data_IF_184255544510
#
_entry.id   IF_184255544510
#
_cell.length_a   1.000
_cell.length_b   1.000
_cell.length_c   1.000
_cell.angle_alpha   90.00
_cell.angle_beta   90.00
_cell.angle_gamma   90.00
#
_symmetry.space_group_name_H-M   'P 1'
#
loop_
_entity.id
_entity.type
_entity.pdbx_description
1 polymer ?
#
# COMPACT_ATOMS: atom_id res chain seq x y z
N UNK A 1 16.95 10.66 5.02
CA UNK A 1 17.77 10.20 4.35
C UNK A 1 17.91 8.87 3.68
N UNK A 2 17.85 9.24 1.93
CA UNK A 2 17.62 8.38 0.72
C UNK A 2 18.63 6.98 0.98
N UNK A 3 18.30 6.00 0.70
CA UNK A 3 18.96 4.88 0.66
C UNK A 3 20.35 5.10 -0.19
N UNK A 4 19.76 5.50 -1.56
CA UNK A 4 20.82 5.90 -2.29
C UNK A 4 21.87 6.92 -1.40
N UNK A 5 21.98 7.71 -1.22
CA UNK A 5 22.29 8.84 -0.21
C UNK A 5 23.62 7.47 0.87
N UNK A 6 22.78 7.02 1.62
CA UNK A 6 23.43 6.27 2.33
C UNK A 6 24.56 5.05 2.04
N UNK A 7 24.55 4.75 0.77
CA UNK A 7 25.26 3.67 -0.37
C UNK A 7 26.23 5.11 -0.59
N UNK A 8 25.92 5.69 -1.17
CA UNK A 8 26.72 7.02 -1.89
C UNK A 8 26.59 6.15 -3.49
N UNK A 9 25.57 5.91 -4.28
CA UNK A 9 24.86 5.37 -5.09
C UNK A 9 24.75 5.68 -5.90
N UNK A 10 24.33 7.24 -5.93
CA UNK A 10 23.89 8.36 -7.02
C UNK A 10 22.04 7.75 -7.46
N UNK A 11 22.15 8.08 -8.80
CA UNK A 11 20.86 7.46 -9.22
C UNK A 11 21.29 5.67 -9.79
N UNK A 12 21.71 5.07 -9.27
CA UNK A 12 21.93 3.68 -9.51
C UNK A 12 20.50 2.73 -9.40
N UNK A 13 20.03 2.95 -8.49
CA UNK A 13 18.31 2.72 -8.19
C UNK A 13 17.35 3.01 -9.32
N UNK A 14 17.33 4.28 -9.94
CA UNK A 14 16.24 4.88 -10.45
C UNK A 14 16.58 4.10 -11.72
N UNK A 15 18.01 4.16 -12.50
CA UNK A 15 18.21 3.60 -13.51
C UNK A 15 17.86 2.64 -13.98
N UNK A 16 17.86 1.45 -12.65
CA UNK A 16 17.37 0.01 -12.96
C UNK A 16 15.68 -0.11 -12.68
N UNK A 17 15.16 1.12 -12.58
CA UNK A 17 13.87 0.89 -12.39
C UNK A 17 13.32 0.85 -10.70
N UNK A 18 14.29 0.95 -9.66
CA UNK A 18 13.99 0.93 -8.11
C UNK A 18 13.28 1.70 -7.53
N UNK A 19 12.70 1.69 -6.82
CA UNK A 19 11.95 2.72 -5.45
C UNK A 19 13.58 3.11 -4.48
N UNK A 20 13.72 4.42 -4.60
CA UNK A 20 14.75 4.79 -3.66
C UNK A 20 14.11 5.40 -2.54
N UNK A 21 13.73 4.56 -1.38
CA UNK A 21 13.40 4.84 0.01
C UNK A 21 14.35 6.09 0.55
N UNK A 22 13.42 6.58 1.78
CA UNK A 22 13.24 7.15 2.54
C UNK A 22 13.71 6.46 3.50
N UNK A 23 14.53 5.90 4.12
CA UNK A 23 15.06 4.93 5.59
C UNK A 23 14.06 5.85 6.82
N UNK A 24 14.24 7.20 7.15
CA UNK A 24 13.84 7.65 8.58
C UNK A 24 12.38 7.38 9.09
N UNK A 25 11.60 7.61 7.49
CA UNK A 25 10.25 7.13 7.65
C UNK A 25 9.21 7.00 6.49
N UNK A 26 8.43 6.50 6.57
CA UNK A 26 7.42 5.73 5.78
C UNK A 26 7.24 7.09 4.90
N UNK A 27 7.43 6.13 3.14
CA UNK A 27 6.84 6.55 1.86
C UNK A 27 5.93 6.40 1.20
N UNK A 28 4.84 7.94 1.11
CA UNK A 28 3.24 7.82 1.29
C UNK A 28 3.03 7.15 -0.43
N UNK A 29 2.97 5.99 -0.68
CA UNK A 29 3.16 5.07 -1.59
C UNK A 29 2.59 3.60 -0.91
N UNK A 30 2.12 3.29 -2.00
CA UNK A 30 1.52 1.25 -2.22
C UNK A 30 1.63 0.53 -2.70
N UNK A 31 1.26 -0.67 -2.79
CA UNK A 31 1.37 -1.35 -3.69
C UNK A 31 0.18 -1.77 -4.14
N UNK A 32 0.21 -1.19 -5.60
CA UNK A 32 -0.79 -1.55 -6.52
C UNK A 32 -1.27 -2.55 -7.09
N UNK A 33 -2.75 -3.43 -6.72
CA UNK A 33 -2.76 -4.98 -7.04
C UNK A 33 -2.96 -4.97 -8.83
N UNK A 34 -3.44 -3.54 -9.22
CA UNK A 34 -3.68 -3.93 -10.70
C UNK A 34 -2.31 -3.78 -11.41
N UNK A 35 -1.48 -2.88 -11.23
CA UNK A 35 0.14 -2.93 -11.71
C UNK A 35 0.99 -4.51 -11.44
N UNK A 36 0.93 -5.05 -10.46
CA UNK A 36 1.09 -6.50 -10.60
C UNK A 36 0.40 -7.07 -11.68
N UNK A 37 -0.67 -7.04 -11.60
CA UNK A 37 -1.03 -8.03 -13.24
C UNK A 37 -0.28 -7.37 -14.61
N UNK A 38 -0.07 -6.05 -14.86
CA UNK A 38 1.12 -5.53 -16.05
C UNK A 38 2.26 -5.38 -15.70
N UNK A 39 3.16 -5.65 -14.41
CA UNK A 39 4.25 -5.64 -14.39
C UNK A 39 5.24 -6.42 -14.98
N UNK A 40 6.70 -6.36 -15.55
CA UNK A 40 7.37 -6.82 -16.52
C UNK A 40 8.68 -7.55 -15.79
N UNK A 41 8.14 -7.06 -14.26
CA UNK A 41 9.71 -7.44 -13.84
C UNK A 41 9.41 -9.15 -13.24
N UNK A 42 10.27 -9.96 -13.28
CA UNK A 42 10.22 -11.60 -13.37
C UNK A 42 9.57 -12.14 -12.27
N UNK A 43 10.33 -11.65 -11.17
CA UNK A 43 9.83 -12.07 -9.86
C UNK A 43 8.50 -11.65 -9.21
N UNK A 44 7.80 -11.09 -10.25
CA UNK A 44 6.07 -10.50 -9.56
C UNK A 44 5.49 -10.99 -10.58
N UNK A 45 6.11 -12.35 -11.98
CA UNK A 45 5.28 -12.79 -12.98
C UNK A 45 4.24 -13.97 -11.73
N UNK A 46 3.29 -13.69 -12.22
CA UNK A 46 1.92 -14.49 -11.01
C UNK A 46 1.39 -13.67 -9.88
N UNK A 47 2.07 -12.84 -9.23
CA UNK A 47 1.84 -12.72 -8.31
C UNK A 47 0.44 -11.79 -7.66
N UNK A 48 -0.19 -11.43 -8.91
CA UNK A 48 -1.73 -11.00 -8.92
C UNK A 48 -2.76 -12.36 -9.10
N UNK A 49 -2.29 -13.52 -9.87
CA UNK A 49 -2.58 -14.98 -9.32
C UNK A 49 -3.07 -14.98 -8.18
N UNK A 50 -1.74 -15.67 -7.62
CA UNK A 50 -1.26 -16.14 -6.18
C UNK A 50 -2.71 -15.24 -5.32
N UNK A 51 -2.28 -14.13 -5.04
CA UNK A 51 -3.27 -13.03 -4.49
C UNK A 51 -4.88 -13.06 -4.65
N UNK A 52 -5.33 -13.22 -5.95
CA UNK A 52 -6.24 -13.52 -6.17
C UNK A 52 -7.28 -15.02 -5.40
N UNK A 53 -6.10 -16.03 -5.99
CA UNK A 53 -6.16 -17.57 -5.24
C UNK A 53 -6.27 -17.39 -3.80
N UNK A 54 -5.49 -16.62 -3.42
CA UNK A 54 -5.53 -16.62 -1.65
C UNK A 54 -7.20 -16.32 -1.62
N UNK A 55 -7.42 -15.09 -1.87
CA UNK A 55 -9.25 -14.61 -2.50
C UNK A 55 -9.94 -15.61 -2.05
N UNK A 56 -9.92 -15.95 -3.12
CA UNK A 56 -10.95 -17.21 -3.30
C UNK A 56 -11.04 -18.29 -2.64
N UNK A 57 -9.61 -18.35 -2.05
CA UNK A 57 -9.66 -19.85 -0.84
C UNK A 57 -10.62 -19.18 0.42
N UNK A 58 -10.69 -18.04 0.43
CA UNK A 58 -11.51 -17.05 1.67
C UNK A 58 -12.63 -17.32 1.64
N UNK A 59 -13.43 -16.92 0.10
CA UNK A 59 -14.13 -16.81 -0.73
C UNK A 59 -15.00 -18.04 -0.23
N UNK A 60 -14.50 -19.47 -0.55
CA UNK A 60 -14.82 -20.94 -0.66
C UNK A 60 -15.08 -20.88 0.95
N UNK A 61 -14.45 -20.59 1.73
CA UNK A 61 -14.60 -21.13 3.26
C UNK A 61 -15.76 -20.13 3.63
N UNK A 62 -16.27 -19.17 2.87
CA UNK A 62 -16.78 -18.29 3.83
C UNK A 62 -18.39 -18.49 3.30
N UNK A 63 -18.37 -18.90 1.91
CA UNK A 63 -19.10 -19.71 1.50
C UNK A 63 -19.84 -20.68 2.42
N UNK A 64 -19.08 -21.91 2.27
CA UNK A 64 -19.58 -23.02 3.43
C UNK A 64 -19.64 -22.54 4.89
N UNK A 65 -19.65 -21.50 5.53
CA UNK A 65 -19.81 -20.97 6.81
C UNK A 65 -21.04 -20.85 6.81
N UNK A 66 -21.67 -21.11 8.28
CA UNK A 66 -23.15 -20.94 8.36
C UNK A 66 -23.65 -19.82 9.42
N UNK A 67 -22.05 -19.14 10.05
CA UNK A 67 -22.25 -18.26 10.88
C UNK A 67 -21.30 -17.38 10.71
N UNK A 68 -21.00 -16.53 10.65
CA UNK A 68 -19.95 -15.42 10.56
C UNK A 68 -19.27 -14.78 11.71
N UNK A 69 -19.04 -15.99 12.47
CA UNK A 69 -18.35 -16.05 13.88
C UNK A 69 -16.95 -17.44 13.94
N UNK A 70 -16.31 -17.15 15.15
CA UNK A 70 -15.26 -17.64 15.20
C UNK A 70 -15.64 -19.57 15.56
N UNK A 71 -16.91 -19.40 15.88
CA UNK A 71 -17.50 -20.78 16.44
C UNK A 71 -17.85 -21.45 15.20
N UNK A 72 -18.60 -21.19 14.33
CA UNK A 72 -17.84 -21.90 12.58
C UNK A 72 -16.88 -22.49 12.33
N UNK A 73 -16.64 -23.50 11.84
CA UNK A 73 -15.26 -24.01 11.99
C UNK A 73 -15.13 -23.68 10.57
N UNK A 74 -15.51 -23.26 9.18
CA UNK A 74 -15.26 -22.82 7.90
C UNK A 74 -15.10 -21.23 7.88
N UNK A 75 -15.24 -20.89 9.01
CA UNK A 75 -15.24 -19.08 9.57
C UNK A 75 -13.76 -19.26 9.85
N UNK A 76 -13.84 -19.82 10.96
CA UNK A 76 -12.63 -19.77 11.76
C UNK A 76 -11.44 -20.02 10.66
N UNK A 77 -11.51 -21.06 10.12
CA UNK A 77 -10.48 -21.73 9.00
C UNK A 77 -9.95 -20.35 7.93
N UNK A 78 -10.94 -19.55 7.80
CA UNK A 78 -10.78 -18.18 7.05
C UNK A 78 -10.28 -17.28 7.97
N UNK A 79 -10.32 -17.12 9.18
CA UNK A 79 -9.73 -16.51 10.07
C UNK A 79 -8.60 -16.73 10.93
N UNK A 80 -8.49 -17.60 10.36
CA UNK A 80 -7.08 -18.47 10.90
C UNK A 80 -5.96 -17.97 9.85
N UNK A 81 -5.82 -18.43 8.45
CA UNK A 81 -5.34 -18.07 7.40
C UNK A 81 -5.27 -16.38 7.28
N UNK A 82 -6.23 -15.44 7.73
CA UNK A 82 -6.78 -14.06 7.38
C UNK A 82 -5.82 -13.24 8.38
N UNK A 83 -4.49 -13.56 8.33
CA UNK A 83 -3.32 -12.89 9.20
C UNK A 83 -2.49 -12.15 8.11
N UNK A 84 -2.29 -11.27 8.32
CA UNK A 84 -1.24 -10.04 7.31
C UNK A 84 -0.43 -9.64 8.74
N UNK A 85 0.62 -9.70 9.00
CA UNK A 85 1.53 -8.73 9.96
C UNK A 85 2.87 -7.59 9.04
N UNK A 86 2.77 -6.39 9.39
CA UNK A 86 3.14 -4.96 9.08
C UNK A 86 4.83 -6.06 8.46
N UNK A 87 4.83 -5.27 6.77
CA UNK A 87 5.83 -5.78 6.41
C UNK A 87 7.11 -4.93 6.64
N UNK A 88 7.52 -4.38 7.82
CA UNK A 88 8.71 -3.79 8.12
C UNK A 88 9.94 -3.90 6.56
N UNK A 89 10.85 -2.51 6.46
CA UNK A 89 11.57 -2.50 5.43
C UNK A 89 11.47 -2.12 3.82
N UNK A 90 10.17 -2.34 3.63
CA UNK A 90 9.32 -1.78 2.57
C UNK A 90 9.33 -0.30 2.42
N UNK A 91 9.55 0.55 3.18
CA UNK A 91 9.38 1.65 3.87
C UNK A 91 8.37 2.48 3.25
N UNK A 92 7.10 2.01 3.16
CA UNK A 92 5.86 2.55 3.10
C UNK A 92 4.73 2.95 3.37
N UNK A 93 3.79 3.94 3.35
CA UNK A 93 3.09 4.15 4.63
C UNK A 93 2.94 5.45 4.57
N UNK A 94 2.15 5.59 6.00
CA UNK A 94 2.19 7.01 7.06
C UNK A 94 2.57 7.25 8.03
N UNK A 95 3.31 6.36 8.60
CA UNK A 95 4.10 6.24 9.89
C UNK A 95 4.90 7.08 10.23
N UNK A 96 5.42 8.55 10.63
CA UNK A 96 5.85 9.19 11.22
C UNK A 96 6.97 8.36 12.36
N UNK A 97 6.34 8.09 13.51
CA UNK A 97 6.60 7.91 14.60
C UNK A 97 5.80 6.87 15.51
N UNK A 98 4.97 5.66 14.94
CA UNK A 98 4.50 4.89 15.63
C UNK A 98 4.17 3.29 14.97
N UNK A 99 4.87 2.28 15.48
CA UNK A 99 4.44 0.98 14.47
C UNK A 99 3.09 1.05 14.14
N UNK A 100 3.38 0.25 12.94
CA UNK A 100 1.92 0.39 12.28
C UNK A 100 1.23 -0.22 12.86
N UNK A 101 -0.17 -0.19 13.06
CA UNK A 101 -1.23 -1.49 13.44
C UNK A 101 -1.37 -2.00 12.12
N UNK A 102 -0.61 -3.15 12.05
CA UNK A 102 -1.03 -4.27 10.96
C UNK A 102 -2.62 -4.77 10.57
N UNK A 103 -2.82 -5.34 10.44
CA UNK A 103 -4.31 -6.19 10.28
C UNK A 103 -4.37 -7.41 11.57
N UNK A 104 -4.55 -6.67 12.62
CA UNK A 104 -4.50 -7.47 14.31
C UNK A 104 -5.43 -8.05 13.79
N UNK A 105 -6.30 -9.00 14.85
CA UNK A 105 -7.09 -10.09 14.79
C UNK A 105 -8.46 -9.23 15.06
N UNK A 106 -8.85 -7.91 15.55
CA UNK A 106 -10.17 -7.81 15.74
C UNK A 106 -10.70 -6.90 14.04
N UNK A 107 -9.51 -6.20 13.12
CA UNK A 107 -9.48 -5.75 12.19
C UNK A 107 -9.57 -7.16 11.15
N UNK A 108 -9.22 -7.91 10.97
CA UNK A 108 -9.30 -9.33 10.06
C UNK A 108 -10.54 -9.60 10.69
N UNK A 109 -11.22 -10.01 11.57
CA UNK A 109 -12.57 -10.03 12.12
C UNK A 109 -13.46 -9.37 11.62
N UNK A 110 -13.24 -8.23 11.49
CA UNK A 110 -14.46 -7.17 10.60
C UNK A 110 -14.32 -7.17 9.39
N UNK A 111 -13.23 -7.45 8.90
CA UNK A 111 -13.47 -8.41 7.66
C UNK A 111 -14.09 -9.08 6.90
N UNK A 112 -13.37 -10.15 7.50
CA UNK A 112 -14.44 -11.33 7.20
C UNK A 112 -15.51 -11.46 7.80
N UNK A 113 -16.28 -10.32 8.38
CA UNK A 113 -17.09 -10.58 9.14
C UNK A 113 -18.23 -9.55 7.66
N UNK A 114 -17.46 -8.44 7.42
CA UNK A 114 -18.01 -8.02 5.86
C UNK A 114 -18.00 -8.82 4.58
N UNK A 115 -16.88 -9.40 4.46
CA UNK A 115 -16.76 -10.25 3.32
C UNK A 115 -17.57 -11.82 3.30
N UNK A 116 -17.85 -12.08 4.22
CA UNK A 116 -19.19 -13.45 4.63
C UNK A 116 -20.79 -12.38 4.16
N UNK A 117 -20.82 -11.32 4.63
CA UNK A 117 -22.12 -10.95 3.98
C UNK A 117 -22.09 -10.86 2.54
N UNK A 118 -21.42 -10.43 2.18
CA UNK A 118 -21.11 -10.28 0.46
C UNK A 118 -20.89 -11.32 -0.27
N UNK A 119 -20.40 -11.97 0.03
CA UNK A 119 -20.33 -13.64 -0.38
C UNK A 119 -21.91 -14.19 -0.15
N UNK A 120 -22.50 -14.40 0.63
CA UNK A 120 -23.79 -14.61 0.74
C UNK A 120 -24.89 -13.94 0.04
N UNK A 121 -24.40 -12.62 -0.13
CA UNK A 121 -25.36 -11.94 -0.94
C UNK A 121 -24.89 -12.56 -2.74
N UNK A 122 -23.76 -13.40 -2.91
CA UNK A 122 -23.87 -14.41 -4.20
C UNK A 122 -22.80 -13.46 -4.79
N UNK A 123 -21.58 -12.85 -4.02
CA UNK A 123 -20.61 -12.21 -5.23
C UNK A 123 -19.75 -13.62 -4.88
N UNK A 124 -18.73 -14.05 -5.60
CA UNK A 124 -17.59 -15.15 -5.48
C UNK A 124 -16.31 -14.38 -6.28
N UNK A 125 -16.21 -12.86 -6.75
CA UNK A 125 -15.39 -12.34 -6.83
C UNK A 125 -13.98 -11.90 -6.49
N UNK A 126 -12.65 -12.52 -6.26
CA UNK A 126 -11.54 -11.82 -5.08
C UNK A 126 -11.36 -10.77 -5.47
N UNK A 127 -11.53 -10.05 -6.40
CA UNK A 127 -11.04 -8.70 -6.51
C UNK A 127 -11.51 -7.63 -5.54
N UNK A 128 -12.86 -7.92 -4.93
CA UNK A 128 -14.10 -7.28 -4.00
C UNK A 128 -13.56 -7.25 -2.48
N UNK A 129 -12.03 -7.97 -2.39
CA UNK A 129 -10.96 -7.40 -1.21
C UNK A 129 -9.80 -6.40 -1.92
N UNK A 130 -10.23 -6.16 -3.15
CA UNK A 130 -8.75 -5.27 -3.58
C UNK A 130 -9.43 -3.83 -3.00
N UNK A 131 -10.90 -3.87 -2.95
CA UNK A 131 -12.14 -2.54 -2.94
C UNK A 131 -12.08 -2.42 -1.74
N UNK A 132 -11.61 -2.84 -0.56
CA UNK A 132 -11.77 -2.98 0.67
C UNK A 132 -11.44 -1.49 1.39
N UNK A 133 -10.60 -0.19 1.29
CA UNK A 133 -10.64 1.08 1.32
C UNK A 133 -11.64 2.27 0.94
N UNK A 134 -12.18 1.26 0.15
CA UNK A 134 -13.59 2.07 -0.04
C UNK A 134 -14.73 1.70 1.06
N UNK A 135 -15.07 0.75 1.04
CA UNK A 135 -16.15 0.28 2.28
C UNK A 135 -15.83 -0.62 3.62
N UNK A 136 -15.19 -0.76 3.63
CA UNK A 136 -14.29 -1.46 4.85
C UNK A 136 -14.25 -0.13 6.03
N UNK A 137 -14.28 -0.26 7.37
CA UNK A 137 -14.40 0.79 8.51
C UNK A 137 -12.74 0.32 8.80
N UNK A 138 -11.82 1.52 8.89
CA UNK A 138 -10.46 1.43 9.56
C UNK A 138 -9.74 0.41 8.58
N UNK A 139 -9.56 0.04 7.66
CA UNK A 139 -9.16 -0.33 5.89
C UNK A 139 -8.70 0.93 5.02
N UNK A 140 -7.63 1.43 5.14
CA UNK A 140 -7.02 2.22 3.86
C UNK A 140 -6.10 1.78 3.18
N UNK A 141 -6.04 2.54 2.25
CA UNK A 141 -4.98 1.70 1.09
C UNK A 141 -3.43 1.59 1.77
N UNK A 142 -3.27 1.81 2.85
CA UNK A 142 -1.58 1.83 3.19
C UNK A 142 -1.87 0.24 3.99
N UNK A 143 -3.35 -0.49 4.79
CA UNK A 143 -3.42 -1.57 5.18
C UNK A 143 -3.47 -2.67 4.27
N UNK A 144 -4.30 -2.22 2.93
CA UNK A 144 -4.29 -2.80 1.86
C UNK A 144 -2.96 -3.33 1.16
N UNK A 145 -1.63 -2.37 1.41
CA UNK A 145 -0.66 -2.50 0.72
C UNK A 145 0.03 -3.34 1.76
N UNK A 146 -0.04 -3.44 2.82
CA UNK A 146 0.84 -4.21 4.07
C UNK A 146 0.37 -5.73 3.89
N UNK A 147 -1.20 -6.20 3.31
CA UNK A 147 -1.47 -7.16 2.95
C UNK A 147 -0.95 -7.99 1.71
N UNK A 148 -1.43 -7.18 0.79
CA UNK A 148 -0.53 -7.70 -0.34
C UNK A 148 1.23 -7.61 -0.25
N UNK A 149 1.78 -6.72 0.37
CA UNK A 149 3.18 -7.05 0.49
C UNK A 149 3.31 -8.29 1.52
N UNK A 150 2.83 -8.88 2.10
CA UNK A 150 2.78 -9.69 3.46
C UNK A 150 2.58 -11.25 1.93
N UNK A 151 1.45 -10.67 1.27
CA UNK A 151 1.57 -12.12 0.43
C UNK A 151 1.91 -12.18 -0.74
N UNK A 152 2.99 -11.21 -1.12
CA UNK A 152 4.10 -10.78 -2.04
C UNK A 152 5.71 -11.32 -1.86
N UNK A 153 5.77 -11.36 -0.31
CA UNK A 153 7.03 -11.30 0.57
C UNK A 153 7.78 -11.81 0.10
N UNK A 154 8.08 -13.26 -0.45
CA UNK A 154 8.76 -13.83 -1.21
C UNK A 154 9.51 -13.51 -2.03
N UNK A 155 8.48 -12.60 -3.14
CA UNK A 155 8.60 -12.49 -4.39
C UNK A 155 9.38 -10.79 -4.28
N UNK A 156 9.25 -9.16 -3.15
CA UNK A 156 9.89 -8.52 -2.78
C UNK A 156 11.32 -9.23 -2.38
N UNK A 157 11.74 -10.40 -1.58
CA UNK A 157 12.61 -10.77 -1.37
C UNK A 157 13.78 -11.30 -2.17
N UNK A 158 13.24 -12.05 -3.42
CA UNK A 158 13.73 -12.53 -4.57
C UNK A 158 14.38 -11.04 -5.77
N UNK A 159 13.46 -10.48 -5.40
CA UNK A 159 13.79 -8.90 -6.44
C UNK A 159 14.57 -8.20 -5.55
N UNK A 160 14.50 -8.34 -4.40
CA UNK A 160 16.03 -7.15 -3.63
C UNK A 160 17.12 -8.19 -3.60
N UNK A 161 16.95 -9.47 -3.37
CA UNK A 161 18.28 -10.03 -3.32
C UNK A 161 19.18 -9.85 -5.29
N UNK A 162 17.95 -9.95 -5.96
CA UNK A 162 18.51 -9.79 -7.60
C UNK A 162 19.16 -8.25 -7.87
N UNK A 163 18.60 -7.39 -7.24
CA UNK A 163 18.94 -5.48 -7.22
C UNK A 163 19.99 -5.39 -6.67
N UNK A 164 20.25 -6.13 -5.43
CA UNK A 164 21.48 -5.99 -4.51
C UNK A 164 22.86 -6.85 -5.04
N UNK A 165 22.71 -7.65 -5.69
CA UNK A 165 23.92 -8.21 -6.29
C UNK A 165 24.12 -7.45 -7.50
N UNK A 166 22.93 -6.96 -8.60
CA UNK A 166 23.01 -6.13 -9.85
C UNK A 166 23.56 -5.15 -9.26
N UNK A 167 23.69 -4.47 -8.26
CA UNK A 167 24.36 -2.83 -7.70
C UNK A 167 25.51 -3.17 -6.82
N UNK A 168 25.82 -4.50 -6.53
CA UNK A 168 26.89 -4.44 -5.55
C UNK A 168 26.53 -4.45 -4.28
N UNK A 169 25.10 -3.68 -3.84
CA UNK A 169 25.08 -3.57 -2.52
C UNK A 169 24.60 -4.96 -1.60
N UNK A 170 26.25 -5.31 -1.69
CA UNK A 170 26.93 -6.53 -0.74
C UNK A 170 27.55 -6.16 0.40
N UNK A 171 27.40 -7.38 1.46
CA UNK A 171 28.57 -7.13 2.80
C UNK A 171 30.26 -6.63 2.44
N UNK A 172 30.47 -7.42 1.05
CA UNK A 172 32.05 -7.54 0.76
C UNK A 172 32.40 -5.74 0.39
N UNK A 173 31.47 -5.17 -0.20
CA UNK A 173 31.48 -3.99 -1.34
C UNK A 173 31.34 -2.46 0.36
N UNK A 174 30.17 -3.55 0.82
CA UNK A 174 30.37 -2.20 2.37
C UNK A 174 30.19 -2.51 3.52
N UNK A 175 31.28 -2.66 4.17
CA UNK A 175 31.96 -3.89 5.36
C UNK A 175 31.64 -2.90 6.61
N UNK A 176 31.04 -1.59 6.55
CA UNK A 176 31.05 -0.89 8.03
C UNK A 176 29.23 -0.60 7.52
N UNK A 177 28.47 -1.57 6.99
CA UNK A 177 27.18 -1.55 6.93
C UNK A 177 26.78 -2.74 7.85
N UNK A 178 25.33 -2.85 8.09
CA UNK A 178 24.75 -3.29 9.10
C UNK A 178 24.47 -4.60 7.57
N UNK A 179 24.10 -6.12 7.59
CA UNK A 179 23.95 -6.88 7.00
C UNK A 179 23.11 -8.45 7.79
N UNK A 180 21.79 -8.65 7.62
CA UNK A 180 21.01 -9.38 7.81
C UNK A 180 20.83 -10.60 7.03
N UNK A 181 21.13 -12.11 7.24
CA UNK A 181 20.05 -13.16 6.08
C UNK A 181 20.73 -12.10 4.57
N UNK A 182 22.07 -11.54 4.49
CA UNK A 182 22.61 -11.31 3.06
C UNK A 182 21.81 -10.02 2.57
N UNK A 183 20.67 -9.19 3.27
CA UNK A 183 20.20 -8.24 2.99
C UNK A 183 20.79 -7.25 3.67
N UNK A 184 21.04 -5.31 3.04
CA UNK A 184 21.30 -4.43 4.15
C UNK A 184 19.93 -3.97 4.98
N UNK A 185 20.85 -3.53 6.27
CA UNK A 185 20.05 -3.36 7.34
C UNK A 185 19.64 -2.11 7.28
N UNK A 186 18.27 -1.50 7.63
CA UNK A 186 18.08 0.21 7.59
C UNK A 186 18.87 0.65 8.72
N UNK A 187 19.86 1.37 8.74
CA UNK A 187 20.78 1.97 9.93
C UNK A 187 19.62 2.63 10.99
N UNK A 188 18.80 2.48 10.91
CA UNK A 188 18.40 3.83 11.96
C UNK A 188 17.08 2.86 12.30
N UNK A 189 16.24 1.71 11.91
CA UNK A 189 15.21 0.99 12.33
C UNK A 189 15.72 -0.48 12.43
N UNK A 190 16.75 -1.27 12.09
CA UNK A 190 17.39 -2.02 12.30
C UNK A 190 16.86 -3.11 10.98
N UNK A 191 16.21 -3.15 10.50
CA UNK A 191 15.38 -4.21 9.96
C UNK A 191 16.17 -4.43 8.49
N UNK A 192 16.32 -5.29 7.30
CA UNK A 192 16.23 -5.59 6.08
C UNK A 192 15.53 -4.42 5.21
N UNK A 193 16.15 -3.77 4.72
CA UNK A 193 15.97 -3.33 3.81
C UNK A 193 15.58 -3.94 2.22
N UNK A 194 13.91 -3.72 1.98
CA UNK A 194 13.35 -4.81 1.03
C UNK A 194 12.97 -3.80 -0.24
N UNK A 195 13.30 -3.64 -1.25
CA UNK A 195 13.27 -3.19 -2.67
C UNK A 195 12.05 -3.48 -3.44
N UNK A 196 11.47 -2.40 -4.03
CA UNK A 196 10.20 -2.52 -4.80
C UNK A 196 10.62 -1.50 -6.25
N UNK A 197 9.90 -2.41 -7.39
CA UNK A 197 10.25 -1.75 -8.53
C UNK A 197 9.23 -0.88 -8.30
N UNK A 198 9.08 0.46 -9.07
CA UNK A 198 8.45 1.41 -9.19
C UNK A 198 7.14 1.47 -9.77
N UNK A 199 6.98 0.14 -10.93
CA UNK A 199 6.23 0.17 -12.07
C UNK A 199 4.96 -0.92 -11.05
N UNK A 200 5.27 -0.84 -9.64
CA UNK A 200 4.31 -1.81 -9.19
C UNK A 200 3.54 -0.74 -8.18
N UNK A 201 3.83 0.51 -7.53
CA UNK A 201 3.79 1.36 -6.88
C UNK A 201 2.75 2.24 -7.30
N UNK A 202 2.01 2.76 -6.60
CA UNK A 202 0.80 3.82 -6.67
C UNK A 202 1.04 5.12 -5.53
N UNK A 203 0.54 6.58 -5.82
CA UNK A 203 0.27 7.25 -4.63
C UNK A 203 -1.00 7.19 -3.81
N UNK A 204 -0.34 7.22 -2.09
CA UNK A 204 -1.06 6.91 -1.55
C UNK A 204 -2.40 8.01 -1.24
N UNK A 205 -3.46 7.96 -1.51
CA UNK A 205 -4.29 9.51 -1.31
C UNK A 205 -4.15 9.80 0.11
N UNK A 206 -3.69 10.80 0.43
CA UNK A 206 -3.16 11.48 1.51
C UNK A 206 -4.58 12.31 1.77
N UNK A 207 -5.46 11.53 2.64
CA UNK A 207 -6.68 12.28 2.89
C UNK A 207 -6.41 13.52 4.14
N UNK A 208 -5.57 14.15 3.62
CA UNK A 208 -5.60 15.70 4.47
C UNK A 208 -6.97 16.78 4.08
N UNK A 209 -7.62 16.30 2.66
CA UNK A 209 -8.66 16.74 2.57
C UNK A 209 -9.44 15.97 2.21
N UNK A 210 -11.10 16.44 2.28
CA UNK A 210 -12.04 15.39 1.59
C UNK A 210 -12.19 15.62 0.65
N UNK A 211 -11.24 16.09 -0.50
CA UNK A 211 -11.45 16.54 -1.76
C UNK A 211 -10.13 15.26 -2.73
N UNK A 212 -8.88 14.84 -1.30
CA UNK A 212 -8.66 13.60 -2.12
C UNK A 212 -9.39 12.25 -1.72
N UNK A 213 -10.07 12.19 -0.57
CA UNK A 213 -10.98 11.08 -0.49
C UNK A 213 -11.97 10.93 -1.59
N UNK A 214 -12.68 12.03 -2.06
CA UNK A 214 -13.29 12.19 -3.25
C UNK A 214 -12.65 11.59 -4.43
N UNK A 215 -10.93 11.77 -4.70
CA UNK A 215 -10.21 11.54 -5.43
C UNK A 215 -10.97 9.77 -5.70
N UNK A 216 -10.37 8.92 -5.07
CA UNK A 216 -10.46 7.59 -5.43
C UNK A 216 -12.02 7.03 -5.51
N UNK A 217 -12.95 7.94 -5.38
CA UNK A 217 -14.40 7.73 -5.53
C UNK A 217 -14.84 8.15 -6.71
N UNK A 218 -14.22 9.66 -6.81
CA UNK A 218 -14.30 10.64 -7.96
C UNK A 218 -14.05 10.05 -9.12
N UNK A 219 -12.50 9.07 -9.21
CA UNK A 219 -12.58 9.03 -10.38
C UNK A 219 -12.97 6.97 -10.82
N UNK A 220 -13.55 6.58 -10.07
CA UNK A 220 -14.92 5.67 -10.03
C UNK A 220 -16.43 6.24 -10.88
N UNK A 221 -16.40 6.61 -11.87
CA UNK A 221 -17.70 7.12 -12.55
C UNK A 221 -18.83 5.88 -12.31
N UNK A 222 -18.49 4.86 -12.57
CA UNK A 222 -19.33 3.58 -12.15
C UNK A 222 -19.72 4.12 -10.60
N UNK A 223 -19.43 3.98 -9.56
CA UNK A 223 -19.86 4.32 -8.25
C UNK A 223 -20.75 5.52 -8.09
N UNK A 224 -20.03 6.99 -8.84
CA UNK A 224 -21.33 8.22 -9.01
C UNK A 224 -22.69 7.50 -9.74
N UNK A 225 -22.57 7.11 -10.90
CA UNK A 225 -23.47 6.73 -11.36
C UNK A 225 -24.75 5.80 -11.11
N UNK A 226 -24.13 5.17 -9.90
CA UNK A 226 -25.36 4.22 -8.96
C UNK A 226 -25.57 5.13 -7.81
N UNK A 227 -24.89 6.14 -7.49
CA UNK A 227 -25.36 7.45 -6.34
C UNK A 227 -26.41 8.20 -7.33
N UNK A 228 -27.85 8.27 -6.57
CA UNK A 228 -28.82 9.35 -6.95
C UNK A 228 -28.07 10.56 -6.70
N UNK A 229 -28.85 11.70 -7.06
CA UNK A 229 -28.49 13.42 -6.76
C UNK A 229 -28.73 13.41 -5.53
N UNK A 230 -29.80 13.07 -4.57
CA UNK A 230 -29.55 13.41 -3.16
C UNK A 230 -28.70 12.82 -2.38
N UNK A 231 -28.36 11.91 -2.75
CA UNK A 231 -26.68 11.35 -2.20
C UNK A 231 -25.88 11.88 -2.19
N UNK A 232 -25.67 12.11 -3.62
CA UNK A 232 -24.35 12.84 -4.05
C UNK A 232 -24.20 14.36 -3.58
N UNK A 233 -25.31 15.20 -3.53
CA UNK A 233 -25.25 16.33 -2.60
C UNK A 233 -24.96 16.29 -1.73
N UNK A 234 -25.68 15.18 -0.61
CA UNK A 234 -25.29 14.87 1.00
C UNK A 234 -23.69 14.49 1.27
N UNK A 235 -23.02 13.67 0.05
CA UNK A 235 -22.05 12.96 0.25
C UNK A 235 -20.25 13.61 0.61
N UNK A 236 -20.45 15.21 0.62
CA UNK A 236 -19.19 15.85 0.69
C UNK A 236 -19.49 15.98 2.30
N UNK A 237 -21.04 16.18 2.78
CA UNK A 237 -21.57 16.30 3.87
C UNK A 237 -21.21 15.36 4.98
N UNK A 238 -21.52 13.79 4.22
CA UNK A 238 -20.73 12.63 5.58
C UNK A 238 -19.52 12.66 5.72
N UNK A 239 -19.49 12.07 6.92
CA UNK A 239 -18.48 11.57 7.66
C UNK A 239 -17.71 10.51 6.98
N UNK A 240 -16.20 10.04 6.80
CA UNK A 240 -15.63 8.76 5.90
C UNK A 240 -16.36 7.48 6.68
N UNK A 241 -16.67 7.22 7.57
CA UNK A 241 -17.62 5.87 8.22
C UNK A 241 -18.71 5.89 7.53
N UNK A 242 -19.66 7.10 7.64
CA UNK A 242 -20.74 7.10 7.03
C UNK A 242 -21.09 6.35 5.16
N UNK A 243 -19.82 7.41 4.67
CA UNK A 243 -19.70 6.69 3.45
C UNK A 243 -19.43 5.92 3.57
N UNK A 244 -18.08 4.70 3.41
CA UNK A 244 -18.13 3.64 4.26
C UNK A 244 -19.30 2.87 4.45
N UNK A 245 -20.06 3.09 5.53
CA UNK A 245 -21.19 2.02 5.75
C UNK A 245 -22.27 2.18 4.29
N UNK A 246 -22.26 3.72 3.76
CA UNK A 246 -23.35 3.53 2.60
C UNK A 246 -23.28 2.46 1.50
N UNK A 247 -21.43 2.62 1.02
CA UNK A 247 -21.02 1.88 0.17
C UNK A 247 -21.30 0.34 0.49
N UNK A 248 -21.04 -0.09 1.64
CA UNK A 248 -20.84 -1.27 2.09
C UNK A 248 -22.72 -1.77 1.93
N UNK A 249 -23.47 -1.33 2.37
CA UNK A 249 -25.02 -1.70 2.58
C UNK A 249 -25.42 -1.44 1.26
N UNK A 250 -25.11 -0.55 0.18
CA UNK A 250 -26.21 -0.16 -0.62
C UNK A 250 -25.84 -0.54 -2.09
N UNK A 251 -24.22 -0.79 -2.21
CA UNK A 251 -23.27 -1.26 -3.26
C UNK A 251 -22.66 -2.37 -3.31
N UNK A 252 -21.87 -2.36 -1.93
CA UNK A 252 -21.47 -3.79 -2.38
C UNK A 252 -21.88 -5.27 -1.65
N UNK A 253 -23.03 -4.98 -1.12
CA UNK A 253 -24.23 -5.76 -0.36
C UNK A 253 -24.84 -6.35 -1.41
N UNK A 254 -25.36 -5.65 -2.97
CA UNK A 254 -26.03 -6.00 -3.61
C UNK A 254 -25.21 -6.11 -5.13
N UNK A 255 -25.56 -7.66 -5.44
CA UNK A 255 -24.64 -8.45 -6.12
C UNK A 255 -24.62 -8.06 -7.95
N UNK A 256 -25.37 -7.19 -8.15
CA UNK A 256 -25.67 -6.20 -9.10
C UNK A 256 -24.60 -5.40 -9.41
N UNK A 257 -24.99 -4.54 -8.30
CA UNK A 257 -23.98 -3.38 -8.63
C UNK A 257 -22.45 -3.46 -7.88
N UNK A 258 -22.27 -4.61 -7.20
CA UNK A 258 -20.58 -5.02 -7.02
C UNK A 258 -19.95 -5.28 -8.00
N UNK A 259 -20.62 -6.01 -8.88
CA UNK A 259 -20.06 -6.50 -10.13
C UNK A 259 -19.91 -5.44 -10.76
N UNK A 260 -20.76 -4.62 -11.01
CA UNK A 260 -20.43 -3.50 -11.78
C UNK A 260 -19.32 -2.68 -11.60
N UNK A 261 -18.73 -2.59 -10.55
CA UNK A 261 -17.82 -1.70 -9.52
C UNK A 261 -16.45 -1.98 -10.06
N UNK A 262 -16.85 -3.64 -9.94
CA UNK A 262 -15.59 -4.45 -9.99
C UNK A 262 -14.93 -4.68 -11.18
N UNK A 263 -16.07 -4.78 -12.42
CA UNK A 263 -15.56 -4.55 -13.66
C UNK A 263 -15.06 -3.01 -14.02
N UNK A 264 -15.48 -1.75 -13.31
CA UNK A 264 -15.42 -0.94 -13.53
C UNK A 264 -13.86 -0.56 -13.27
N UNK A 265 -13.72 -1.21 -12.21
CA UNK A 265 -12.16 -1.12 -11.29
C UNK A 265 -11.30 -2.15 -12.12
N UNK A 266 -11.55 -3.24 -13.02
CA UNK A 266 -10.76 -3.85 -13.96
C UNK A 266 -10.10 -2.68 -15.34
N UNK A 267 -11.36 -2.27 -15.44
CA UNK A 267 -11.12 -1.46 -16.77
C UNK A 267 -10.42 -0.19 -16.46
N UNK A 268 -10.12 0.43 -15.74
CA UNK A 268 -9.16 1.40 -15.16
C UNK A 268 -7.97 1.49 -15.27
N UNK A 269 -7.53 2.76 -16.04
CA UNK A 269 -6.55 2.73 -16.42
C UNK A 269 -5.87 3.50 -15.25
N UNK A 270 -4.80 2.81 -14.61
CA UNK A 270 -3.85 3.79 -13.53
C UNK A 270 -2.86 4.45 -14.49
N UNK A 271 -2.37 5.80 -14.06
CA UNK A 271 -1.37 6.24 -14.55
C UNK A 271 0.16 6.08 -13.45
N UNK A 272 1.43 5.86 -14.71
CA UNK A 272 2.03 5.76 -13.99
C UNK A 272 3.07 6.59 -13.37
N UNK A 273 3.52 5.26 -12.20
CA UNK A 273 4.01 6.28 -10.41
C UNK A 273 4.97 7.47 -11.30
N UNK A 274 4.92 8.69 -10.67
CA UNK A 274 5.39 9.83 -10.97
C UNK A 274 6.12 10.21 -9.13
N UNK A 275 7.35 9.97 -8.77
CA UNK A 275 7.47 10.13 -7.58
C UNK A 275 8.17 11.59 -7.43
N UNK A 276 8.40 12.36 -8.63
CA UNK A 276 8.25 13.83 -8.79
C UNK A 276 6.93 15.01 -7.73
N UNK A 277 5.52 13.88 -8.03
CA UNK A 277 4.37 14.13 -7.15
C UNK A 277 4.73 14.26 -5.82
N UNK A 278 5.66 13.64 -5.26
CA UNK A 278 5.56 13.79 -3.35
C UNK A 278 6.43 15.14 -3.46
N UNK A 279 5.72 15.86 -2.81
CA UNK A 279 6.59 16.97 -2.08
C UNK A 279 8.03 16.33 -1.38
N UNK A 280 7.49 15.50 -0.31
CA UNK A 280 9.06 15.40 0.10
C UNK A 280 9.66 14.24 0.03
N UNK A 281 9.05 13.66 -1.05
CA UNK A 281 10.21 12.77 -2.08
C UNK A 281 10.82 13.57 -3.14
N UNK A 282 10.45 14.82 -3.78
CA UNK A 282 10.95 15.80 -4.47
C UNK A 282 11.90 16.61 -3.94
N UNK A 283 11.78 17.25 -2.61
CA UNK A 283 12.41 17.71 -1.88
C UNK A 283 13.81 17.02 -0.86
N UNK A 284 13.78 15.93 -0.71
CA UNK A 284 14.69 15.38 -0.70
C UNK A 284 15.99 14.87 -2.00
N UNK A 285 15.07 14.47 -2.94
CA UNK A 285 15.55 14.17 -4.64
C UNK A 285 16.74 15.83 -4.75
N UNK A 286 15.72 16.55 -4.61
CA UNK A 286 16.61 18.36 -4.61
C UNK A 286 17.17 18.56 -4.00
N UNK A 287 17.39 17.79 -2.43
CA UNK A 287 18.59 18.32 -1.67
C UNK A 287 19.79 17.49 -2.11
N UNK A 288 19.86 16.56 -2.87
CA UNK A 288 21.39 15.19 -2.87
C UNK A 288 21.35 15.83 -4.35
N UNK A 289 20.31 16.40 -5.31
CA UNK A 289 21.33 17.17 -6.00
C UNK A 289 21.88 18.41 -5.84
N UNK A 290 21.64 19.16 -4.94
CA UNK A 290 22.51 20.33 -3.82
C UNK A 290 23.17 20.40 -3.53
N UNK A 291 23.56 19.06 -2.72
CA UNK A 291 24.79 18.89 -2.15
C UNK A 291 25.88 18.35 -2.83
N UNK A 292 25.14 17.57 -4.36
CA UNK A 292 26.55 16.94 -5.43
C UNK A 292 26.53 17.95 -5.82
N UNK A 293 25.99 19.39 -6.57
CA UNK A 293 26.37 20.92 -7.04
C UNK A 293 27.54 21.42 -6.20
N UNK A 294 28.21 20.87 -4.79
CA UNK A 294 29.06 21.77 -4.03
C UNK A 294 28.78 22.94 -3.18
N UNK A 295 27.33 23.17 -3.68
CA UNK A 295 26.35 24.66 -2.91
C UNK A 295 26.87 24.39 -1.30
N UNK A 296 27.99 24.55 -0.30
CA UNK A 296 27.66 23.91 0.84
C UNK A 296 26.96 25.18 1.81
N UNK A 297 26.28 26.27 1.03
CA UNK A 297 25.70 27.39 2.06
C UNK A 297 24.45 26.75 2.08
N UNK A 298 23.78 26.13 1.43
CA UNK A 298 22.07 25.27 1.66
C UNK A 298 22.04 24.68 2.40
N UNK A 299 23.10 23.76 2.78
CA UNK A 299 22.94 22.75 3.54
C UNK A 299 22.68 23.35 4.89
N UNK A 300 23.03 24.52 5.27
CA UNK A 300 22.80 25.34 6.87
C UNK A 300 21.54 25.04 6.96
N UNK A 301 20.33 25.27 5.87
CA UNK A 301 18.66 25.65 5.15
C UNK A 301 17.99 24.59 5.09
N UNK A 302 18.70 23.23 5.29
CA UNK A 302 17.81 21.80 5.87
C UNK A 302 17.76 21.61 7.32
N UNK A 303 18.94 22.13 8.21
CA UNK A 303 18.56 22.16 9.42
C UNK A 303 17.78 23.34 10.20
N UNK A 304 17.68 24.39 9.50
CA UNK A 304 16.63 24.97 9.93
C UNK A 304 15.15 24.76 9.86
N UNK A 305 14.74 24.22 8.34
CA UNK A 305 12.86 23.99 8.07
C UNK A 305 12.93 22.69 8.87
N UNK A 306 13.83 21.76 9.38
CA UNK A 306 13.44 21.03 9.88
C UNK A 306 13.12 21.34 11.67
N UNK A 307 13.92 21.99 11.99
CA UNK A 307 13.35 23.07 13.63
C UNK A 307 12.21 23.59 13.29
N UNK A 308 11.92 24.28 12.16
CA UNK A 308 10.59 25.17 11.92
C UNK A 308 9.57 24.55 11.98
N UNK A 309 9.67 22.96 11.90
CA UNK A 309 8.38 22.27 11.50
C UNK A 309 8.19 21.63 12.64
N UNK A 310 8.92 21.33 13.49
CA UNK A 310 9.20 20.84 14.99
C UNK A 310 8.22 21.75 16.11
N UNK A 311 8.66 22.85 15.84
CA UNK A 311 8.14 24.12 16.32
C UNK A 311 7.01 24.83 15.75
N UNK A 312 6.29 24.28 15.33
CA UNK A 312 4.61 24.72 14.99
C UNK A 312 4.07 23.74 15.29
N UNK A 313 3.84 22.51 15.71
CA UNK A 313 3.08 21.51 16.13
C UNK A 313 3.03 21.24 18.10
N UNK A 314 3.39 22.57 18.53
CA UNK A 314 3.30 22.38 19.89
C UNK A 314 2.06 23.71 19.79
#
# INVERSE_FOLDING_TARGET
>A
MLLSDYLQIGEALENVGVFDPVLDKDNAFFINIQRLKETTTPEFEGSYERINDFFRKIIKLLDRAEQKNVKDTYFRAAFDIFKFSEVNGICLGFGEKAPGSGFGPKISKMVLETAYDIVKAGIDDPEFFQLLPLFQDNVGPDRLSDMIATLILPDIQTYTERVNQQLGIIKNNYPDKLFNNGLLCNPLKGYEVLLLPTEILHKLPVAKSWEEIDSVIVENNTIRAMMNNEVAEQWTQWAATDRKYYLREKIFKDSEKCKQVIEAYREEKLDAYNPEEQIDYFLAKLWQRIEKSGISWLSRYKDREIDSKTASIE
#
